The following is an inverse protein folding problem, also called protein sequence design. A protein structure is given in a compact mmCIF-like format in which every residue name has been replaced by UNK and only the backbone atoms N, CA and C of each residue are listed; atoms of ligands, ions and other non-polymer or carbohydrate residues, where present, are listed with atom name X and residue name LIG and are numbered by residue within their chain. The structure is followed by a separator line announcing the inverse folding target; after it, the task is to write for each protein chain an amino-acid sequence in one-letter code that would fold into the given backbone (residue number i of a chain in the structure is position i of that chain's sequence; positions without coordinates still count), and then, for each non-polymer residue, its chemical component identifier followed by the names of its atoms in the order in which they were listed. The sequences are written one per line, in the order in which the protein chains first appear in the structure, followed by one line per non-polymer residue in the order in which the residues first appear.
data_IF_857484517151
#
_entry.id   IF_857484517151
#
_cell.length_a   1.000
_cell.length_b   1.000
_cell.length_c   1.000
_cell.angle_alpha   90.00
_cell.angle_beta   90.00
_cell.angle_gamma   90.00
#
_symmetry.space_group_name_H-M   'P 1'
#
loop_
_entity.id
_entity.type
_entity.pdbx_description
1 polymer ?
#
# COMPACT_ATOMS: atom_id res chain seq x y z
N UNK A 1 35.64 23.30 3.22
CA UNK A 1 34.97 22.74 2.98
C UNK A 1 34.66 21.00 2.34
N UNK A 2 34.76 20.23 3.43
CA UNK A 2 34.40 19.04 3.78
C UNK A 2 33.76 18.41 4.62
N UNK A 3 32.44 19.06 5.14
CA UNK A 3 31.42 19.35 6.06
C UNK A 3 30.34 18.63 5.42
N UNK A 4 30.04 18.87 4.23
CA UNK A 4 28.92 19.14 3.77
C UNK A 4 28.67 17.51 3.05
N UNK A 5 29.65 16.83 2.59
CA UNK A 5 29.57 15.52 1.52
C UNK A 5 28.66 14.18 2.28
N UNK A 6 28.30 13.97 3.94
CA UNK A 6 28.14 12.79 4.63
C UNK A 6 26.49 12.83 4.11
N UNK A 7 25.90 13.66 4.03
CA UNK A 7 24.10 14.06 3.88
C UNK A 7 23.81 13.45 2.69
N UNK A 8 24.52 13.36 1.64
CA UNK A 8 23.47 13.33 0.32
C UNK A 8 23.41 11.80 -0.11
N UNK A 9 24.28 10.40 0.67
CA UNK A 9 24.02 9.50 0.39
C UNK A 9 22.81 8.33 0.93
N UNK A 10 21.85 8.79 1.48
CA UNK A 10 20.97 8.51 2.04
C UNK A 10 19.21 8.23 1.46
N UNK A 11 19.29 9.59 0.77
CA UNK A 11 17.78 9.41 0.27
C UNK A 11 17.98 8.68 -1.06
N UNK A 12 18.41 7.55 -1.56
CA UNK A 12 18.41 6.98 -2.88
C UNK A 12 17.91 5.56 -2.65
N UNK A 13 18.28 4.86 -0.83
CA UNK A 13 17.72 3.59 -0.95
C UNK A 13 16.32 3.57 -0.07
N UNK A 14 15.50 4.42 0.14
CA UNK A 14 14.32 4.61 0.99
C UNK A 14 13.37 5.26 -0.35
N UNK A 15 13.48 4.97 -0.88
CA UNK A 15 12.62 5.56 -2.41
C UNK A 15 11.84 4.42 -2.71
N UNK A 16 12.60 3.28 -2.68
CA UNK A 16 12.67 1.84 -3.02
C UNK A 16 11.35 0.46 -2.49
N UNK A 17 11.51 1.59 -1.21
CA UNK A 17 10.40 0.24 -0.28
C UNK A 17 9.44 0.61 -0.10
N UNK A 18 8.90 2.17 -0.76
CA UNK A 18 7.67 2.84 -0.38
C UNK A 18 6.69 2.66 -1.75
N UNK A 19 7.01 2.13 -2.72
CA UNK A 19 6.66 1.92 -4.13
C UNK A 19 5.58 0.86 -4.25
N UNK A 20 4.66 0.35 -3.72
CA UNK A 20 4.02 -0.25 -3.29
C UNK A 20 2.19 0.09 -3.23
N UNK A 21 1.62 -0.59 -3.68
CA UNK A 21 -0.11 -0.42 -3.33
C UNK A 21 -0.85 -1.86 -3.92
N UNK A 22 -1.82 -2.06 -2.72
CA UNK A 22 -2.88 -2.75 -3.06
C UNK A 22 -3.82 -2.23 -3.85
N UNK A 23 -4.20 -3.37 -4.91
CA UNK A 23 -5.44 -3.11 -6.00
C UNK A 23 -6.17 -4.60 -5.77
N UNK A 24 -7.36 -4.32 -6.04
CA UNK A 24 -8.20 -5.10 -6.04
C UNK A 24 -9.36 -5.63 -7.48
N UNK A 25 -9.35 -6.63 -7.57
CA UNK A 25 -10.23 -7.20 -8.62
C UNK A 25 -11.75 -7.43 -8.09
N UNK A 26 -12.64 -6.60 -8.09
CA UNK A 26 -13.78 -5.99 -7.32
C UNK A 26 -14.73 -7.58 -7.99
N UNK A 27 -14.78 -7.89 -9.19
CA UNK A 27 -15.94 -9.15 -9.75
C UNK A 27 -15.28 -10.38 -8.46
N UNK A 28 -14.36 -10.42 -7.88
CA UNK A 28 -14.43 -11.73 -7.31
C UNK A 28 -14.41 -11.37 -5.41
N UNK A 29 -14.80 -9.90 -5.41
CA UNK A 29 -15.33 -9.62 -3.87
C UNK A 29 -16.80 -9.51 -3.77
N UNK A 30 -16.88 -10.52 -2.49
CA UNK A 30 -18.32 -10.74 -1.85
C UNK A 30 -18.35 -9.70 -0.71
N UNK A 31 -17.90 -8.96 -0.11
CA UNK A 31 -17.83 -8.23 0.98
C UNK A 31 -17.73 -8.86 2.23
N UNK A 32 -17.20 -9.33 2.40
CA UNK A 32 -17.28 -10.63 4.04
C UNK A 32 -15.86 -9.41 4.75
N UNK A 33 -15.05 -9.04 4.61
CA UNK A 33 -14.85 -7.70 5.54
C UNK A 33 -13.46 -8.79 5.98
N UNK A 34 -13.32 -9.59 5.70
CA UNK A 34 -12.04 -10.45 6.64
C UNK A 34 -10.50 -9.54 6.57
N UNK A 35 -10.84 -8.69 4.99
CA UNK A 35 -10.02 -8.00 4.71
C UNK A 35 -9.37 -6.69 5.25
N UNK A 36 -11.17 -6.06 5.89
CA UNK A 36 -10.56 -4.77 6.99
C UNK A 36 -10.70 -5.45 8.24
N UNK A 37 -11.32 -6.52 8.57
CA UNK A 37 -10.76 -7.20 9.99
C UNK A 37 -9.18 -7.05 10.78
N UNK A 38 -8.31 -7.55 9.39
CA UNK A 38 -6.78 -7.62 9.95
C UNK A 38 -6.25 -6.84 9.22
N UNK A 39 -6.84 -5.61 8.92
CA UNK A 39 -5.98 -4.21 8.63
C UNK A 39 -5.30 -4.04 10.03
N UNK A 40 -3.82 -3.85 10.79
CA UNK A 40 -3.83 -3.39 11.79
C UNK A 40 -3.58 -2.27 12.12
N UNK A 41 -4.19 -1.28 11.06
CA UNK A 41 -4.62 -0.35 11.89
C UNK A 41 -5.72 0.56 11.00
N UNK A 42 -6.94 -0.24 11.00
CA UNK A 42 -8.28 -0.25 10.56
C UNK A 42 -8.77 0.54 9.55
N UNK A 43 -8.00 0.20 8.39
CA UNK A 43 -8.65 1.02 6.72
C UNK A 43 -9.37 -0.22 6.74
N UNK A 44 -10.50 0.56 5.92
CA UNK A 44 -11.78 -0.01 5.58
C UNK A 44 -11.07 -0.83 4.42
N UNK A 45 -10.43 -1.80 4.03
CA UNK A 45 -9.97 -2.31 2.85
C UNK A 45 -11.39 -2.78 2.00
N UNK A 46 -12.48 -3.31 3.04
CA UNK A 46 -13.65 -3.90 2.21
C UNK A 46 -14.43 -2.97 1.03
N UNK A 47 -14.47 -2.13 1.11
CA UNK A 47 -14.74 -0.84 0.65
C UNK A 47 -13.97 -0.35 -0.46
N UNK A 48 -12.68 -0.40 -0.47
CA UNK A 48 -11.87 -0.15 -1.12
C UNK A 48 -12.38 -1.25 -2.41
N UNK A 49 -12.39 -2.62 -1.61
CA UNK A 49 -11.99 -4.15 -2.71
C UNK A 49 -13.19 -3.95 -3.50
N UNK A 50 -14.29 -3.59 -3.12
CA UNK A 50 -16.14 -3.06 -3.42
C UNK A 50 -15.97 -2.27 -4.70
N UNK A 51 -15.40 -1.04 -4.56
CA UNK A 51 -15.67 0.05 -5.18
C UNK A 51 -14.71 -0.13 -6.22
N UNK A 52 -13.96 -1.52 -6.27
CA UNK A 52 -12.27 -1.51 -7.55
C UNK A 52 -11.52 -0.41 -7.30
N UNK A 53 -11.33 -0.08 -6.21
CA UNK A 53 -10.29 1.22 -6.12
C UNK A 53 -9.09 0.64 -5.25
N UNK A 54 -7.90 1.21 -5.60
CA UNK A 54 -6.54 0.80 -5.07
C UNK A 54 -7.11 1.07 -3.58
N UNK A 55 -6.28 0.86 -2.65
CA UNK A 55 -6.28 1.10 -0.98
C UNK A 55 -5.63 2.09 -1.11
N UNK A 56 -5.48 3.65 -1.43
CA UNK A 56 -4.84 4.65 -1.24
C UNK A 56 -5.28 5.55 0.06
N UNK A 57 -4.13 4.62 1.11
CA UNK A 57 -4.70 5.95 2.62
C UNK A 57 -3.23 6.40 2.83
N UNK A 58 -3.22 7.36 3.63
CA UNK A 58 -1.61 8.01 3.71
C UNK A 58 -1.28 7.19 4.75
N UNK A 59 -1.29 6.20 5.42
CA UNK A 59 -1.59 5.53 6.55
C UNK A 59 -1.10 4.15 6.33
N UNK A 60 -1.49 3.38 5.20
CA UNK A 60 -1.59 2.20 4.82
C UNK A 60 0.38 1.92 5.17
N UNK A 61 0.54 0.85 5.25
CA UNK A 61 1.76 0.13 6.22
C UNK A 61 2.30 -0.42 4.70
N UNK A 62 1.87 -0.84 3.77
CA UNK A 62 1.85 -1.75 2.97
C UNK A 62 2.13 -3.06 3.14
N UNK A 63 1.60 -3.60 4.45
CA UNK A 63 1.83 -4.72 5.10
C UNK A 63 1.47 -6.35 4.82
N UNK A 64 0.93 -6.19 3.28
CA UNK A 64 -0.19 -7.28 3.23
C UNK A 64 -0.80 -8.00 3.90
N UNK A 65 -1.56 -7.86 5.14
CA UNK A 65 -2.27 -8.84 5.73
C UNK A 65 -3.89 -8.85 4.81
N UNK A 66 -4.15 -7.70 4.45
CA UNK A 66 -5.17 -7.49 3.72
C UNK A 66 -5.17 -8.56 2.82
N UNK A 67 -4.26 -8.88 1.88
CA UNK A 67 -4.01 -9.57 0.34
C UNK A 67 -3.73 -10.86 1.23
N UNK A 68 -3.29 -11.69 1.92
CA UNK A 68 -3.02 -13.12 2.46
C UNK A 68 -3.83 -12.96 3.15
N UNK A 69 -4.96 -12.19 3.96
CA UNK A 69 -6.02 -13.34 4.38
C UNK A 69 -7.50 -12.91 3.52
N UNK A 70 -7.22 -12.24 2.27
CA UNK A 70 -8.37 -12.49 1.10
C UNK A 70 -8.99 -14.17 1.12
N UNK A 71 -9.65 -14.79 0.99
CA UNK A 71 -9.91 -16.14 0.63
C UNK A 71 -10.66 -16.29 -0.95
N UNK A 72 -10.83 -15.23 -1.33
CA UNK A 72 -11.07 -15.43 -2.72
C UNK A 72 -10.00 -14.44 -3.62
N UNK A 73 -8.88 -14.26 -2.62
CA UNK A 73 -7.68 -13.48 -3.42
C UNK A 73 -7.84 -12.91 -4.97
N UNK A 74 -8.96 -11.50 -4.28
CA UNK A 74 -9.04 -10.38 -4.35
C UNK A 74 -8.00 -9.32 -4.82
N UNK A 75 -6.87 -9.17 -3.67
CA UNK A 75 -6.55 -8.26 -3.69
C UNK A 75 -5.07 -8.70 -3.90
N UNK A 76 -4.30 -7.49 -4.26
CA UNK A 76 -3.11 -8.03 -4.49
C UNK A 76 -2.00 -6.58 -4.26
N UNK A 77 -0.79 -6.78 -4.77
CA UNK A 77 0.29 -5.62 -4.92
C UNK A 77 0.87 -5.72 -6.40
N UNK A 78 0.61 -4.39 -6.39
CA UNK A 78 1.41 -3.76 -7.50
C UNK A 78 2.48 -2.39 -7.13
N UNK A 79 3.29 -2.60 -8.28
CA UNK A 79 4.18 -0.86 -8.19
C UNK A 79 3.97 0.31 -8.64
N UNK A 80 3.98 0.92 -7.99
CA UNK A 80 3.17 2.50 -8.05
C UNK A 80 4.52 3.62 -7.58
N UNK A 81 4.49 4.40 -8.69
CA UNK A 81 5.45 5.60 -8.59
C UNK A 81 4.83 7.20 -7.50
N UNK A 82 3.28 6.23 -7.36
CA UNK A 82 2.60 7.68 -6.36
C UNK A 82 2.96 8.04 -5.22
N UNK A 83 4.58 7.71 -4.72
CA UNK A 83 5.65 8.40 -3.73
C UNK A 83 6.75 8.69 -4.29
N UNK A 84 6.69 8.61 -5.00
CA UNK A 84 7.80 9.04 -6.16
C UNK A 84 8.30 10.82 -6.38
N UNK A 85 7.29 11.28 -6.15
CA UNK A 85 7.09 12.58 -6.07
C UNK A 85 6.46 13.26 -4.70
N UNK A 86 7.63 13.14 -3.80
CA UNK A 86 7.90 13.68 -2.35
C UNK A 86 7.18 15.46 -2.97
N UNK A 87 6.29 15.75 -2.27
CA UNK A 87 5.26 17.03 -2.20
C UNK A 87 6.43 18.31 -2.05
N UNK A 88 6.19 19.44 -2.94
CA UNK A 88 7.13 20.06 -3.53
C UNK A 88 7.54 21.25 -1.94
#
# INVERSE_FOLDING_TARGET
MLLLGIFKRDVSKHTVLASGQVVPDPARCVQCGICTYNCPIGIDVREHAWRGEPVRHSQCLTCGECVVRCPRGVLRFEQTDLFAKGDS
#
